data_IF_409971388609
#
_entry.id   IF_409971388609
#
_cell.length_a   1.000
_cell.length_b   1.000
_cell.length_c   1.000
_cell.angle_alpha   90.00
_cell.angle_beta   90.00
_cell.angle_gamma   90.00
#
_symmetry.space_group_name_H-M   'P 1'
#
loop_
_entity.id
_entity.type
_entity.pdbx_description
1 polymer ?
#
# COMPACT_ATOMS: atom_id res chain seq x y z
N UNK A 1 -6.76 46.71 -40.93
CA UNK A 1 -6.62 46.36 -40.12
C UNK A 1 -7.37 45.33 -40.03
N UNK A 2 -7.21 43.53 -39.44
CA UNK A 2 -8.12 43.00 -38.85
C UNK A 2 -7.71 42.53 -37.32
N UNK A 3 -7.96 42.35 -36.56
CA UNK A 3 -7.62 41.70 -35.03
C UNK A 3 -7.27 40.51 -35.37
N UNK A 4 -6.30 39.98 -35.21
CA UNK A 4 -5.87 38.38 -34.88
C UNK A 4 -6.26 37.97 -33.50
N UNK A 5 -7.91 37.25 -33.63
CA UNK A 5 -7.99 36.67 -31.96
C UNK A 5 -7.58 34.91 -31.86
N UNK A 6 -6.41 35.65 -31.30
CA UNK A 6 -5.43 34.13 -31.01
C UNK A 6 -6.04 33.67 -29.55
N UNK A 7 -7.14 32.78 -29.71
CA UNK A 7 -8.18 31.63 -29.17
C UNK A 7 -6.91 30.49 -28.06
N UNK A 8 -6.22 31.36 -26.88
CA UNK A 8 -5.22 30.27 -26.22
C UNK A 8 -6.32 29.23 -25.72
N UNK A 9 -5.98 28.06 -26.24
CA UNK A 9 -6.98 26.43 -25.74
C UNK A 9 -6.29 26.30 -24.21
N UNK A 10 -6.74 26.10 -23.22
CA UNK A 10 -6.68 26.29 -21.77
C UNK A 10 -6.30 24.25 -21.98
N UNK A 11 -5.80 23.47 -22.51
CA UNK A 11 -5.95 22.31 -21.49
C UNK A 11 -5.74 22.04 -20.10
N UNK A 12 -6.73 21.83 -19.76
CA UNK A 12 -6.32 21.22 -17.96
C UNK A 12 -6.25 19.94 -18.38
N UNK A 13 -5.19 19.24 -17.64
CA UNK A 13 -4.92 18.27 -17.69
C UNK A 13 -5.46 17.37 -16.89
N UNK A 14 -6.34 16.62 -16.46
CA UNK A 14 -6.70 15.87 -15.56
C UNK A 14 -5.90 14.92 -15.19
N UNK A 15 -4.98 15.35 -13.86
CA UNK A 15 -3.80 15.02 -13.42
C UNK A 15 -4.83 13.43 -12.99
N UNK A 16 -4.97 11.57 -13.53
CA UNK A 16 -5.36 11.06 -12.81
C UNK A 16 -4.67 10.32 -11.53
N UNK A 17 -4.63 11.16 -10.40
CA UNK A 17 -3.84 10.67 -9.46
C UNK A 17 -4.51 9.85 -8.24
N UNK A 18 -4.26 8.89 -8.15
CA UNK A 18 -4.63 7.97 -6.92
C UNK A 18 -4.85 9.03 -5.41
N UNK A 19 -6.44 9.10 -5.36
CA UNK A 19 -6.11 9.73 -3.82
C UNK A 19 -7.17 8.50 -2.83
N UNK A 20 -6.14 8.81 -1.64
CA UNK A 20 -6.91 7.86 -0.84
C UNK A 20 -7.57 8.54 0.29
N UNK A 21 -8.34 7.78 0.81
CA UNK A 21 -8.93 8.22 2.21
C UNK A 21 -8.36 8.09 3.68
N UNK A 22 -8.17 9.22 3.77
CA UNK A 22 -7.53 9.86 5.42
C UNK A 22 -8.20 8.66 6.56
N UNK A 23 -7.71 7.23 7.27
CA UNK A 23 -7.47 6.69 8.21
C UNK A 23 -7.33 6.81 9.25
N UNK A 24 -7.79 6.13 10.68
CA UNK A 24 -6.72 6.20 11.74
C UNK A 24 -5.57 4.59 11.74
N UNK A 25 -4.99 4.90 12.85
CA UNK A 25 -3.84 3.63 12.66
C UNK A 25 -4.96 2.82 12.65
N UNK A 26 -5.79 2.32 13.65
CA UNK A 26 -6.32 1.45 13.94
C UNK A 26 -7.56 0.85 12.81
N UNK A 27 -8.43 1.93 12.27
CA UNK A 27 -9.31 1.81 10.93
C UNK A 27 -8.35 1.12 9.75
N UNK A 28 -7.05 1.64 9.45
CA UNK A 28 -5.99 0.79 8.62
C UNK A 28 -5.61 -0.36 8.77
N UNK A 29 -5.28 -0.48 10.10
CA UNK A 29 -5.04 -1.71 10.47
C UNK A 29 -5.79 -3.09 10.86
N UNK A 30 -7.55 -2.97 11.14
CA UNK A 30 -8.88 -3.35 11.08
C UNK A 30 -9.14 -3.60 9.85
N UNK A 31 -8.66 -2.76 8.92
CA UNK A 31 -9.42 -3.32 7.24
C UNK A 31 -8.35 -4.04 6.54
N UNK A 32 -7.05 -3.98 6.92
CA UNK A 32 -5.99 -4.84 6.47
C UNK A 32 -6.14 -6.07 6.80
N UNK A 33 -6.19 -7.39 6.16
CA UNK A 33 -5.59 -8.65 5.70
C UNK A 33 -4.50 -9.30 6.82
N UNK A 34 -3.48 -8.19 6.37
CA UNK A 34 -1.92 -8.64 6.62
C UNK A 34 -1.62 -7.14 7.05
N UNK A 35 -0.53 -7.33 8.46
CA UNK A 35 0.47 -5.89 8.62
C UNK A 35 1.65 -6.91 8.69
N UNK A 36 2.86 -6.14 8.28
CA UNK A 36 3.86 -6.60 8.59
C UNK A 36 5.23 -5.90 8.24
N UNK A 37 5.98 -5.65 9.03
CA UNK A 37 7.64 -4.99 8.78
C UNK A 37 8.03 -6.10 8.40
N UNK A 38 8.67 -5.80 7.02
CA UNK A 38 9.24 -6.60 5.51
C UNK A 38 10.67 -5.91 5.59
N UNK A 39 11.50 -6.70 5.03
CA UNK A 39 12.88 -6.70 4.22
C UNK A 39 12.75 -6.76 2.82
N UNK A 40 12.27 -5.70 1.80
CA UNK A 40 12.15 -6.20 0.44
C UNK A 40 13.48 -6.63 -0.31
N UNK A 41 13.65 -7.82 -0.87
CA UNK A 41 15.11 -8.57 -1.54
C UNK A 41 15.10 -8.14 -2.38
N UNK A 42 14.00 -7.93 -3.67
CA UNK A 42 13.75 -7.92 -5.14
C UNK A 42 12.60 -7.25 -5.63
N UNK A 43 12.24 -6.62 -6.78
CA UNK A 43 11.36 -6.13 -7.17
C UNK A 43 11.76 -6.44 -8.62
N UNK A 44 10.43 -6.98 -9.05
CA UNK A 44 10.17 -7.59 -10.66
C UNK A 44 9.30 -6.73 -11.13
N UNK A 45 9.54 -6.25 -12.28
CA UNK A 45 8.37 -5.35 -13.19
C UNK A 45 7.77 -6.23 -14.36
N UNK A 46 6.69 -5.66 -14.46
CA UNK A 46 5.32 -6.21 -15.61
C UNK A 46 5.35 -7.98 -15.14
N UNK A 47 4.89 -8.01 -14.36
CA UNK A 47 4.14 -9.39 -13.27
C UNK A 47 2.99 -9.75 -14.23
N UNK A 48 2.73 -10.47 -15.19
CA UNK A 48 1.55 -10.97 -14.88
C UNK A 48 1.12 -11.42 -12.98
N UNK A 49 -0.04 -11.41 -12.77
CA UNK A 49 -1.11 -11.92 -11.93
C UNK A 49 -1.03 -13.26 -12.00
N UNK A 50 -1.09 -13.96 -10.56
CA UNK A 50 -1.64 -15.36 -10.25
C UNK A 50 -3.20 -15.65 -11.14
N UNK A 51 -2.97 -16.85 -11.63
CA UNK A 51 -4.81 -17.52 -12.24
C UNK A 51 -5.94 -16.82 -11.34
N UNK A 52 -6.60 -16.47 -11.19
CA UNK A 52 -7.84 -16.08 -10.78
C UNK A 52 -8.37 -15.03 -10.08
N UNK A 53 -6.83 -13.78 -10.33
CA UNK A 53 -6.64 -12.58 -10.06
C UNK A 53 -7.75 -11.54 -10.89
N UNK A 54 -8.73 -10.96 -9.91
CA UNK A 54 -9.27 -9.54 -10.65
C UNK A 54 -8.54 -9.01 -11.74
N UNK A 55 -7.17 -8.82 -11.25
CA UNK A 55 -6.45 -8.08 -12.35
C UNK A 55 -5.73 -9.13 -13.53
N UNK A 56 -6.31 -10.06 -14.25
CA UNK A 56 -5.42 -11.08 -15.17
C UNK A 56 -5.06 -9.91 -16.18
N UNK A 57 -4.20 -10.23 -16.59
CA UNK A 57 -3.59 -9.39 -18.37
C UNK A 57 -3.20 -8.25 -18.12
N UNK A 58 -3.15 -7.47 -16.60
CA UNK A 58 -2.08 -6.18 -16.35
C UNK A 58 -1.19 -6.72 -16.00
N UNK A 59 0.28 -5.35 -15.89
CA UNK A 59 1.07 -5.57 -15.37
C UNK A 59 1.36 -5.25 -13.97
N UNK A 60 1.76 -5.70 -13.19
CA UNK A 60 1.99 -5.60 -11.59
C UNK A 60 3.54 -5.44 -11.33
N UNK A 61 3.86 -4.59 -10.19
CA UNK A 61 5.01 -5.22 -9.72
C UNK A 61 4.91 -6.57 -8.60
N UNK A 62 5.92 -7.28 -8.63
CA UNK A 62 5.96 -8.26 -7.43
C UNK A 62 7.39 -7.99 -6.60
N UNK A 63 7.30 -7.74 -5.40
CA UNK A 63 8.35 -8.25 -4.29
C UNK A 63 8.56 -9.29 -3.90
N UNK A 64 9.93 -9.85 -3.72
CA UNK A 64 9.70 -10.71 -2.73
C UNK A 64 10.57 -10.45 -1.28
N UNK A 65 10.30 -10.86 -0.47
CA UNK A 65 10.29 -10.03 0.83
C UNK A 65 10.64 -11.08 1.72
N UNK A 66 11.28 -10.73 3.16
CA UNK A 66 11.35 -11.46 4.05
C UNK A 66 10.40 -10.45 5.17
N UNK A 67 9.45 -11.64 5.74
CA UNK A 67 8.89 -10.60 6.58
C UNK A 67 9.51 -11.29 8.00
N UNK A 68 10.08 -10.00 8.91
CA UNK A 68 10.59 -9.55 9.55
C UNK A 68 9.99 -9.43 11.22
N UNK A 69 8.83 -8.91 11.02
CA UNK A 69 7.70 -9.13 12.09
C UNK A 69 6.51 -9.16 11.45
N UNK A 70 5.42 -9.58 11.72
CA UNK A 70 3.96 -9.92 11.45
C UNK A 70 3.17 -8.93 12.50
N UNK A 71 2.38 -8.40 12.09
CA UNK A 71 1.77 -7.86 13.38
C UNK A 71 0.40 -8.46 13.24
N UNK A 72 -0.25 -8.38 12.03
CA UNK A 72 -1.80 -9.10 11.37
C UNK A 72 -1.56 -10.34 10.45
N UNK A 73 -2.16 -11.26 10.17
CA UNK A 73 -2.46 -11.99 9.71
C UNK A 73 -3.62 -12.27 9.91
N UNK A 74 -4.56 -13.34 8.74
CA UNK A 74 -5.65 -13.82 8.54
C UNK A 74 -5.56 -15.22 9.46
N UNK A 75 -6.96 -15.42 9.95
CA UNK A 75 -7.34 -16.75 10.93
C UNK A 75 -6.75 -17.87 9.64
N UNK A 76 -6.25 -18.98 10.63
CA UNK A 76 -5.66 -20.19 9.73
C UNK A 76 -4.47 -19.88 8.97
N UNK A 77 -3.55 -18.70 8.51
CA UNK A 77 -2.50 -18.56 7.72
C UNK A 77 -1.40 -18.41 8.65
N UNK A 78 -0.88 -19.78 8.82
CA UNK A 78 0.59 -20.32 9.28
C UNK A 78 2.19 -18.99 9.09
N UNK A 79 2.07 -18.84 8.04
CA UNK A 79 2.78 -17.66 7.46
C UNK A 79 2.35 -17.17 6.42
N UNK A 80 2.38 -16.01 6.44
CA UNK A 80 2.26 -14.85 5.32
C UNK A 80 3.84 -15.36 3.96
N UNK A 81 2.96 -15.90 3.21
CA UNK A 81 3.66 -15.83 1.81
C UNK A 81 4.92 -14.65 1.37
N UNK A 82 5.78 -15.06 0.75
CA UNK A 82 7.25 -14.57 0.75
C UNK A 82 7.13 -13.48 -0.54
N UNK A 83 5.54 -13.16 -1.48
CA UNK A 83 5.57 -12.38 -2.52
C UNK A 83 4.53 -11.88 -1.98
N UNK A 84 4.79 -10.03 -2.74
CA UNK A 84 3.99 -9.40 -2.41
C UNK A 84 3.81 -8.56 -3.93
N UNK A 85 2.59 -8.29 -4.17
CA UNK A 85 2.12 -7.79 -5.77
C UNK A 85 0.89 -6.22 -5.45
N UNK A 86 1.37 -5.31 -6.22
CA UNK A 86 1.07 -4.25 -6.20
C UNK A 86 1.13 -3.72 -7.91
N UNK A 87 -0.12 -2.85 -8.15
CA UNK A 87 -0.24 -2.38 -9.77
C UNK A 87 1.17 -1.73 -9.70
N UNK A 88 1.65 -1.41 -11.08
CA UNK A 88 2.22 -0.72 -11.97
C UNK A 88 2.34 0.52 -12.22
N UNK A 89 0.70 0.68 -12.18
CA UNK A 89 0.62 2.06 -12.31
C UNK A 89 0.13 3.44 -11.02
N UNK A 90 0.84 4.10 -11.71
CA UNK A 90 0.01 5.37 -9.93
C UNK A 90 -0.97 5.68 -10.27
N UNK A 91 -1.85 5.89 -10.85
CA UNK A 91 -3.61 5.90 -11.20
C UNK A 91 -4.28 4.80 -10.34
N UNK A 92 -3.54 3.29 -10.46
CA UNK A 92 -3.89 2.12 -9.38
C UNK A 92 -3.46 2.00 -8.30
N UNK A 93 -2.94 3.20 -7.56
CA UNK A 93 -2.64 3.12 -6.44
C UNK A 93 -0.83 2.51 -6.63
N UNK A 94 -0.04 1.99 -6.95
CA UNK A 94 0.47 0.91 -7.24
C UNK A 94 1.87 1.75 -6.36
N UNK A 95 2.50 0.96 -5.31
CA UNK A 95 3.50 1.16 -4.27
C UNK A 95 4.65 0.87 -4.97
N UNK A 96 5.68 1.91 -5.25
CA UNK A 96 6.73 1.85 -5.87
C UNK A 96 7.65 1.64 -4.48
N UNK A 97 8.22 0.56 -4.19
CA UNK A 97 9.23 0.34 -3.47
C UNK A 97 10.87 -0.35 -3.82
N UNK A 98 11.58 0.37 -3.00
CA UNK A 98 13.08 -0.19 -3.20
C UNK A 98 13.49 -1.73 -2.44
N UNK A 99 14.16 -2.14 -3.58
CA UNK A 99 14.90 -3.36 -2.99
C UNK A 99 16.30 -2.51 -1.80
N UNK A 100 16.47 -4.14 -0.47
CA UNK A 100 17.36 -3.42 0.33
C UNK A 100 17.09 -3.03 1.95
N UNK A 101 15.85 -2.12 1.17
CA UNK A 101 15.19 -1.77 2.06
C UNK A 101 14.50 -2.33 2.70
N UNK A 102 13.73 -1.60 4.01
CA UNK A 102 12.83 -1.96 4.83
C UNK A 102 11.42 -1.12 4.84
N UNK A 103 10.01 -1.66 5.10
CA UNK A 103 8.94 -0.92 5.22
C UNK A 103 8.15 -1.74 6.09
N UNK A 104 6.61 -0.84 6.83
CA UNK A 104 5.88 -1.27 7.11
C UNK A 104 4.74 -1.21 6.43
N UNK A 105 4.67 -2.66 6.12
CA UNK A 105 2.99 -2.77 4.88
C UNK A 105 2.06 -2.85 5.67
N UNK A 106 0.98 -2.85 5.06
CA UNK A 106 -0.51 -3.42 5.09
C UNK A 106 -1.22 -3.78 3.58
N UNK A 107 -1.75 -4.36 3.78
CA UNK A 107 -2.35 -4.92 2.75
C UNK A 107 -3.89 -6.01 2.44
N UNK A 108 -4.13 -6.78 1.87
CA UNK A 108 -5.35 -8.05 1.84
C UNK A 108 -4.46 -8.63 1.05
N UNK A 109 -5.55 -10.18 1.38
CA UNK A 109 -4.72 -11.26 0.61
C UNK A 109 -6.17 -11.98 -0.20
N UNK A 110 -5.52 -12.55 -1.75
CA UNK A 110 -6.76 -12.75 -2.17
C UNK A 110 -6.15 -13.88 -3.22
N UNK A 111 -7.05 -15.07 -2.70
CA UNK A 111 -6.36 -16.73 -3.05
C UNK A 111 -5.21 -16.98 -2.85
N UNK A 112 -4.06 -16.52 -1.34
CA UNK A 112 -3.27 -16.89 -0.80
C UNK A 112 -2.14 -15.60 -1.62
N UNK A 113 -2.41 -15.17 -2.25
CA UNK A 113 -1.56 -13.86 -2.87
C UNK A 113 -1.80 -12.24 -2.43
N UNK A 114 -0.54 -12.03 -1.45
CA UNK A 114 -0.41 -11.18 -0.78
C UNK A 114 -0.71 -9.59 -1.98
N UNK A 115 -1.83 -8.87 -1.88
CA UNK A 115 -1.59 -7.50 -2.41
C UNK A 115 -1.17 -6.35 -1.39
N UNK A 116 -0.88 -5.46 -1.76
CA UNK A 116 -0.41 -4.03 -1.37
C UNK A 116 -0.76 -2.46 -2.14
N UNK A 117 -1.50 -1.87 -2.07
CA UNK A 117 -1.42 -0.55 -2.78
C UNK A 117 -1.42 0.51 -1.33
N UNK A 118 -1.18 1.61 -2.19
CA UNK A 118 -0.81 2.60 -1.24
C UNK A 118 -2.33 3.21 -0.43
N UNK A 119 -3.01 3.08 -0.74
CA UNK A 119 -4.36 3.55 0.19
C UNK A 119 -4.26 2.41 1.19
N UNK A 120 -4.66 2.73 2.39
CA UNK A 120 -5.24 1.40 3.76
C UNK A 120 -3.45 1.29 3.94
N UNK A 121 -2.80 1.90 3.89
CA UNK A 121 -1.35 1.78 4.83
C UNK A 121 -1.46 2.16 5.86
N UNK A 122 -1.06 1.51 7.07
CA UNK A 122 -1.12 1.48 8.44
C UNK A 122 0.32 2.76 8.99
N UNK A 123 -0.55 4.34 8.96
CA UNK A 123 -0.14 5.06 9.62
C UNK A 123 -0.44 5.62 10.94
N UNK A 124 0.56 6.03 11.54
CA UNK A 124 0.09 7.06 12.81
C UNK A 124 -0.80 8.10 12.61
N UNK A 125 -1.82 8.56 13.55
CA UNK A 125 -2.90 9.26 14.02
C UNK A 125 -2.61 10.70 13.08
N UNK A 126 -1.64 11.10 13.73
CA UNK A 126 -0.98 12.54 13.86
C UNK A 126 0.49 12.65 12.55
N UNK A 127 0.15 12.24 11.33
CA UNK A 127 1.65 11.86 10.69
C UNK A 127 1.93 13.89 10.56
N UNK A 128 3.81 13.86 11.31
CA UNK A 128 4.15 15.23 10.92
C UNK A 128 4.33 14.96 9.66
N UNK A 129 4.76 16.31 8.82
CA UNK A 129 4.53 16.76 7.35
C UNK A 129 5.71 15.54 6.80
N UNK A 130 6.61 15.17 7.25
CA UNK A 130 8.00 14.20 7.20
C UNK A 130 7.32 12.76 6.99
N UNK A 131 6.22 12.92 7.41
CA UNK A 131 5.55 11.11 8.02
C UNK A 131 4.57 11.24 6.61
N UNK A 132 4.33 12.35 5.65
CA UNK A 132 3.13 12.40 5.04
C UNK A 132 3.42 11.28 3.85
N UNK A 133 4.56 10.76 4.12
CA UNK A 133 4.40 9.51 2.58
C UNK A 133 4.08 8.04 2.75
N UNK A 134 2.79 7.74 1.75
CA UNK A 134 1.84 7.33 1.85
C UNK A 134 1.76 5.79 1.86
N UNK A 135 3.61 5.35 2.31
CA UNK A 135 4.14 4.20 2.50
C UNK A 135 5.35 4.73 3.51
N UNK A 136 5.38 3.54 4.78
CA UNK A 136 6.70 3.90 5.75
C UNK A 136 7.38 3.28 5.39
N UNK A 137 9.06 3.56 5.23
CA UNK A 137 9.95 3.24 5.25
C UNK A 137 10.51 2.84 7.17
N UNK A 138 10.98 1.52 7.19
CA UNK A 138 10.86 1.31 8.30
C UNK A 138 11.84 2.30 9.47
N UNK A 139 12.72 2.56 9.01
CA UNK A 139 13.47 3.76 9.88
C UNK A 139 12.80 4.78 9.88
N UNK A 140 11.57 5.20 9.84
CA UNK A 140 10.48 6.74 9.66
C UNK A 140 9.50 5.90 10.82
N UNK A 141 9.20 4.83 10.83
CA UNK A 141 8.20 4.44 11.62
C UNK A 141 8.46 4.35 13.11
N UNK A 142 7.42 5.77 13.56
CA UNK A 142 7.60 6.12 14.84
C UNK A 142 7.78 4.86 15.97
N UNK A 143 8.46 5.54 17.10
CA UNK A 143 8.20 4.53 18.44
C UNK A 143 7.07 3.81 18.94
N UNK A 144 6.26 4.65 19.06
CA UNK A 144 4.80 4.81 19.36
C UNK A 144 3.90 3.68 18.79
N UNK A 145 4.10 4.56 17.55
CA UNK A 145 3.32 2.79 16.61
C UNK A 145 4.14 1.74 16.47
N UNK A 146 4.97 1.74 16.47
CA UNK A 146 5.94 0.00 17.10
C UNK A 146 5.50 -0.10 18.07
N UNK A 147 5.25 0.61 19.60
CA UNK A 147 4.52 -0.22 20.34
C UNK A 147 3.08 -0.34 20.56
N UNK A 148 2.41 0.75 19.69
CA UNK A 148 1.01 0.30 19.41
C UNK A 148 0.20 -1.06 18.87
N UNK A 149 1.40 -1.11 17.43
CA UNK A 149 0.47 -2.27 16.31
C UNK A 149 0.39 -3.85 16.92
N UNK A 150 1.59 -3.86 18.21
CA UNK A 150 0.73 -5.42 18.26
C UNK A 150 -0.35 -5.56 19.17
N UNK A 151 -1.01 -4.64 20.17
CA UNK A 151 -2.00 -4.36 21.15
C UNK A 151 -3.39 -3.63 20.36
N UNK A 152 -3.30 -3.55 19.16
CA UNK A 152 -4.40 -3.08 18.22
C UNK A 152 -5.43 -4.91 18.10
N UNK A 153 -6.48 -4.52 18.28
CA UNK A 153 -7.64 -5.58 18.42
C UNK A 153 -8.65 -5.26 17.82
N UNK A 154 -8.99 -5.40 16.73
CA UNK A 154 -10.34 -5.60 15.49
C UNK A 154 -11.34 -6.11 15.83
N UNK A 155 -11.54 -6.82 16.94
CA UNK A 155 -13.19 -7.23 16.93
C UNK A 155 -13.81 -6.57 17.67
N UNK A 156 -14.11 -5.41 17.69
CA UNK A 156 -14.85 -4.06 18.13
C UNK A 156 -15.65 -3.43 16.85
N UNK A 157 -15.39 -4.09 15.50
CA UNK A 157 -15.82 -3.37 14.59
C UNK A 157 -16.60 -3.64 13.50
N UNK A 158 -17.95 -4.50 13.19
CA UNK A 158 -18.74 -4.87 12.59
C UNK A 158 -20.20 -4.76 12.30
N UNK A 159 -20.28 -3.13 13.12
CA UNK A 159 -21.44 -2.92 12.75
C UNK A 159 -21.76 -1.55 12.55
N UNK A 160 -21.65 -0.50 11.42
CA UNK A 160 -22.16 0.31 10.30
C UNK A 160 -22.54 0.15 9.38
#
# INVERSE_FOLDING_TARGET
MKPVIITIAVCVSITLACKCKTQTTEESFCAADWVSHVKVKLRVSKQPMPPGSARKGLNNLRYAVNHLKVYKRPNGVANLPAEIYTPSEPPACGLIIDAGKEYLLAGKIHNGTLHTVLCGQVLGDNPTEELYENVLEWSKVPKQLQDKLPTINCDQKGKE
#
